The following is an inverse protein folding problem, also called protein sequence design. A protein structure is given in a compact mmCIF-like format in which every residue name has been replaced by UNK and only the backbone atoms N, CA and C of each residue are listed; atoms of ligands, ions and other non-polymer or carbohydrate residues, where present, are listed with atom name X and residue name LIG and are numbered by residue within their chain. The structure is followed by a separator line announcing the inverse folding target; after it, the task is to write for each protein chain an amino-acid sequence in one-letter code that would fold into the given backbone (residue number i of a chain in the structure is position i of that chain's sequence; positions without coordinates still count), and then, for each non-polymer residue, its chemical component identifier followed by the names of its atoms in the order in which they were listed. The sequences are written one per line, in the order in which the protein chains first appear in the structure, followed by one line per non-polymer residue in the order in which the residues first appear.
data_IF_881725578996
#
_entry.id   IF_881725578996
#
_cell.length_a   1.000
_cell.length_b   1.000
_cell.length_c   1.000
_cell.angle_alpha   90.00
_cell.angle_beta   90.00
_cell.angle_gamma   90.00
#
_symmetry.space_group_name_H-M   'P 1'
#
loop_
_entity.id
_entity.type
_entity.pdbx_description
1 polymer ?
#
# COMPACT_ATOMS: atom_id res chain seq x y z
N UNK A 1 22.99 2.56 -9.09
CA UNK A 1 22.85 2.20 -8.11
C UNK A 1 22.60 0.79 -8.17
N UNK A 2 21.66 0.27 -9.24
CA UNK A 2 21.63 -1.04 -9.03
C UNK A 2 22.15 -1.93 -9.61
N UNK A 3 22.77 -1.30 -10.85
CA UNK A 3 24.35 -1.84 -11.88
C UNK A 3 24.99 -2.23 -10.98
N UNK A 4 25.05 -1.31 -9.61
CA UNK A 4 26.34 -1.77 -8.58
C UNK A 4 26.28 -2.67 -8.01
N UNK A 5 24.84 -3.09 -7.29
CA UNK A 5 24.14 -4.19 -6.17
C UNK A 5 24.41 -5.12 -7.26
N UNK A 6 23.72 -5.06 -8.85
CA UNK A 6 23.91 -6.41 -9.57
C UNK A 6 25.79 -6.74 -9.23
N UNK A 7 26.45 -6.05 -10.14
CA UNK A 7 27.85 -6.44 -9.85
C UNK A 7 28.97 -6.93 -8.34
N UNK A 8 28.53 -5.67 -7.71
CA UNK A 8 29.55 -6.09 -6.56
C UNK A 8 28.52 -7.11 -5.45
N UNK A 9 27.18 -7.25 -5.91
CA UNK A 9 26.80 -7.98 -4.48
C UNK A 9 25.85 -9.55 -5.39
N UNK A 10 26.45 -10.02 -6.46
CA UNK A 10 25.81 -10.72 -7.30
C UNK A 10 25.83 -12.27 -6.52
N UNK A 11 26.70 -12.36 -5.65
CA UNK A 11 27.01 -13.61 -4.75
C UNK A 11 25.98 -13.72 -3.44
N UNK A 12 25.48 -12.30 -2.87
CA UNK A 12 24.47 -12.32 -1.54
C UNK A 12 22.84 -12.21 -2.05
N UNK A 13 22.45 -12.00 -3.73
CA UNK A 13 21.03 -12.18 -3.68
C UNK A 13 20.86 -13.40 -4.82
N UNK A 14 19.88 -14.31 -4.20
CA UNK A 14 19.60 -15.32 -4.62
C UNK A 14 18.79 -15.72 -6.45
N UNK A 15 19.70 -15.79 -6.93
CA UNK A 15 19.23 -15.84 -8.50
C UNK A 15 17.79 -16.00 -9.08
N UNK A 16 16.98 -16.39 -8.26
CA UNK A 16 15.14 -16.11 -8.22
C UNK A 16 14.64 -14.10 -8.53
N UNK A 17 15.99 -13.43 -7.75
CA UNK A 17 15.71 -11.98 -7.85
C UNK A 17 15.70 -11.42 -9.23
N UNK A 18 16.84 -11.96 -9.62
CA UNK A 18 17.93 -11.64 -10.47
C UNK A 18 16.76 -10.81 -11.61
N UNK A 19 15.66 -11.31 -12.08
CA UNK A 19 14.78 -10.78 -12.75
C UNK A 19 14.32 -9.45 -12.65
N UNK A 20 13.48 -9.32 -11.15
CA UNK A 20 13.27 -8.21 -10.89
C UNK A 20 14.06 -7.19 -10.79
N UNK A 21 15.52 -7.32 -10.64
CA UNK A 21 16.40 -6.37 -9.91
C UNK A 21 16.61 -5.64 -11.56
N UNK A 22 16.72 -6.67 -12.76
CA UNK A 22 16.77 -6.40 -14.00
C UNK A 22 15.70 -5.55 -14.78
N UNK A 23 14.32 -5.48 -14.31
CA UNK A 23 13.09 -5.47 -14.37
C UNK A 23 13.27 -3.91 -13.90
N UNK A 24 13.36 -3.62 -12.74
CA UNK A 24 13.72 -1.98 -11.87
C UNK A 24 14.73 -1.38 -12.90
N UNK A 25 15.94 -2.30 -13.13
CA UNK A 25 17.15 -0.85 -13.63
C UNK A 25 16.82 -0.66 -14.92
N UNK A 26 15.91 -1.23 -15.72
CA UNK A 26 15.44 -1.14 -17.34
C UNK A 26 14.96 0.09 -17.39
N UNK A 27 13.12 -0.24 -15.90
CA UNK A 27 12.51 1.15 -16.01
C UNK A 27 13.16 2.20 -15.45
N UNK A 28 13.89 2.13 -14.40
CA UNK A 28 13.82 3.48 -13.75
C UNK A 28 15.58 4.33 -13.84
N UNK A 29 16.91 3.40 -14.45
CA UNK A 29 17.77 3.88 -15.28
C UNK A 29 18.24 5.31 -15.98
N UNK A 30 16.78 5.68 -16.90
CA UNK A 30 16.83 7.12 -17.34
C UNK A 30 15.84 8.20 -16.81
N UNK A 31 15.17 7.60 -15.76
CA UNK A 31 14.02 8.81 -14.92
C UNK A 31 14.79 9.72 -13.89
N UNK A 32 14.35 10.70 -13.70
CA UNK A 32 15.52 11.94 -12.77
C UNK A 32 14.01 11.96 -11.78
N UNK A 33 12.99 11.94 -11.56
CA UNK A 33 11.89 12.28 -10.94
C UNK A 33 11.83 11.55 -10.03
N UNK A 34 11.84 11.18 -8.74
CA UNK A 34 12.31 10.15 -7.51
C UNK A 34 10.60 9.60 -7.54
N UNK A 35 9.34 10.87 -7.76
CA UNK A 35 7.88 10.28 -8.10
C UNK A 35 8.14 8.82 -8.81
N UNK A 36 8.34 9.08 -9.76
CA UNK A 36 8.66 8.07 -10.97
C UNK A 36 9.26 6.85 -10.53
N UNK A 37 10.29 7.23 -10.07
CA UNK A 37 11.36 6.05 -9.50
C UNK A 37 10.69 5.17 -8.54
N UNK A 38 9.96 5.41 -7.44
CA UNK A 38 9.26 5.35 -6.72
C UNK A 38 8.10 4.25 -7.34
N UNK A 39 7.17 5.12 -7.77
CA UNK A 39 6.27 4.31 -8.69
C UNK A 39 6.52 3.33 -9.48
N UNK A 40 8.09 3.60 -10.22
CA UNK A 40 7.86 1.75 -11.28
C UNK A 40 8.83 1.08 -10.25
N UNK A 41 9.38 1.21 -9.29
CA UNK A 41 9.94 0.52 -8.52
C UNK A 41 8.87 -0.32 -7.84
N UNK A 42 8.02 0.01 -7.25
CA UNK A 42 6.36 -0.43 -6.54
C UNK A 42 6.05 -1.47 -7.60
N UNK A 43 5.30 -1.12 -8.92
CA UNK A 43 4.99 -1.29 -9.89
C UNK A 43 5.92 -2.78 -10.18
N UNK A 44 7.10 -2.82 -10.17
CA UNK A 44 7.73 -4.35 -10.98
C UNK A 44 7.50 -5.34 -9.34
N UNK A 45 7.75 -4.94 -7.97
CA UNK A 45 7.96 -5.24 -6.87
C UNK A 45 6.82 -6.23 -6.93
N UNK A 46 5.31 -5.49 -6.79
CA UNK A 46 4.00 -5.96 -6.98
C UNK A 46 3.72 -6.89 -7.87
N UNK A 47 3.95 -6.26 -9.53
CA UNK A 47 4.45 -7.45 -10.61
C UNK A 47 4.94 -8.39 -10.26
N UNK A 48 6.04 -8.72 -9.82
CA UNK A 48 6.96 -9.56 -9.02
C UNK A 48 6.58 -11.13 -8.02
N UNK A 49 6.15 -9.78 -6.91
CA UNK A 49 5.01 -11.00 -6.03
C UNK A 49 3.69 -11.41 -6.86
N UNK A 50 3.26 -10.51 -7.07
CA UNK A 50 1.61 -12.08 -8.12
C UNK A 50 2.10 -12.83 -9.09
N UNK A 51 3.29 -12.76 -9.77
CA UNK A 51 3.54 -13.69 -10.60
C UNK A 51 4.47 -14.96 -9.49
N UNK A 52 4.67 -14.72 -8.19
CA UNK A 52 5.06 -15.75 -7.71
C UNK A 52 4.08 -16.09 -6.58
N UNK A 53 2.96 -15.34 -6.23
CA UNK A 53 1.67 -15.82 -6.05
C UNK A 53 0.97 -16.89 -6.44
N UNK A 54 0.88 -16.67 -7.91
CA UNK A 54 -0.16 -17.88 -9.03
C UNK A 54 1.03 -19.21 -8.92
N UNK A 55 1.88 -19.38 -8.26
CA UNK A 55 2.42 -20.44 -7.95
C UNK A 55 2.40 -21.01 -6.39
N UNK A 56 2.27 -20.48 -5.70
CA UNK A 56 1.56 -20.76 -4.36
C UNK A 56 0.24 -20.86 -3.84
N UNK A 57 -0.73 -20.63 -4.76
CA UNK A 57 -2.22 -20.66 -4.69
C UNK A 57 -2.36 -20.17 -3.11
N UNK A 58 -2.04 -19.21 -2.35
CA UNK A 58 -2.32 -18.72 -0.81
C UNK A 58 -3.20 -17.46 -1.13
N UNK A 59 -4.32 -17.88 -0.95
CA UNK A 59 -5.31 -17.20 -0.62
C UNK A 59 -5.41 -15.78 0.67
N UNK A 60 -4.74 -16.48 1.65
CA UNK A 60 -4.35 -14.81 2.49
C UNK A 60 -3.34 -14.15 1.95
N UNK A 61 -2.20 -14.59 1.28
CA UNK A 61 -0.92 -13.85 0.86
C UNK A 61 -1.78 -12.48 -0.12
N UNK A 62 -2.44 -13.38 -1.34
CA UNK A 62 -3.04 -12.66 -2.36
C UNK A 62 -3.79 -11.55 -1.56
N UNK A 63 -4.71 -11.91 -0.55
CA UNK A 63 -5.86 -10.78 -0.25
C UNK A 63 -4.80 -9.61 0.73
N UNK A 64 -3.58 -10.13 1.25
CA UNK A 64 -2.83 -9.21 2.44
C UNK A 64 -2.12 -7.94 0.84
N UNK A 65 -1.71 -8.71 -0.06
CA UNK A 65 -0.90 -7.66 -0.86
C UNK A 65 -2.06 -7.03 -1.84
N UNK A 66 -3.09 -7.25 -2.16
CA UNK A 66 -4.12 -6.87 -2.67
C UNK A 66 -4.65 -5.52 -1.71
N UNK A 67 -4.94 -5.52 -0.30
CA UNK A 67 -4.91 -4.74 0.67
C UNK A 67 -4.29 -3.98 0.67
N UNK A 68 -2.67 -4.41 0.47
CA UNK A 68 -2.07 -3.50 0.67
C UNK A 68 -1.79 -2.37 -0.61
N UNK A 69 -2.09 -2.93 -1.99
CA UNK A 69 -2.05 -2.36 -3.21
C UNK A 69 -3.60 -1.27 -2.85
N UNK A 70 -4.60 -1.68 -2.57
CA UNK A 70 -6.33 -0.94 -2.78
C UNK A 70 -5.52 0.48 -1.60
N UNK A 71 -5.21 -0.11 -0.74
CA UNK A 71 -4.84 1.21 0.38
C UNK A 71 -3.96 2.35 0.08
N UNK A 72 -2.75 1.99 -0.67
CA UNK A 72 -1.57 2.21 -1.19
C UNK A 72 -2.12 3.35 -2.58
N UNK A 73 -2.97 3.00 -3.24
CA UNK A 73 -3.69 3.43 -4.23
C UNK A 73 -4.48 4.76 -3.52
N UNK A 74 -5.75 4.15 -2.72
CA UNK A 74 -6.54 5.66 -2.16
C UNK A 74 -5.84 6.11 -1.32
N UNK A 75 -4.76 6.30 -0.96
CA UNK A 75 -3.52 7.03 -0.48
C UNK A 75 -3.18 8.19 -0.75
N UNK A 76 -2.83 7.67 -2.27
CA UNK A 76 -2.30 8.37 -3.70
C UNK A 76 -3.20 9.00 -4.20
N UNK A 77 -4.56 9.24 -4.43
CA UNK A 77 -5.62 9.06 -4.94
C UNK A 77 -5.88 10.56 -4.01
N UNK A 78 -6.11 10.33 -2.60
CA UNK A 78 -6.59 11.49 -1.79
C UNK A 78 -5.14 12.62 -1.89
N UNK A 79 -3.85 11.88 -1.46
CA UNK A 79 -2.54 13.15 -1.05
C UNK A 79 -2.66 13.81 -3.00
N UNK A 80 -2.89 13.14 -4.03
CA UNK A 80 -2.95 13.67 -5.64
C UNK A 80 -4.12 14.60 -5.41
N UNK A 81 -5.03 14.71 -5.10
CA UNK A 81 -6.11 15.69 -4.60
C UNK A 81 -5.76 16.75 -3.85
N UNK A 82 -5.39 16.49 -2.79
CA UNK A 82 -4.86 17.56 -1.99
C UNK A 82 -3.94 18.26 -2.23
N UNK A 83 -2.68 17.59 -3.31
CA UNK A 83 -1.93 18.67 -3.77
C UNK A 83 -2.44 19.24 -4.85
N UNK A 84 -3.31 19.30 -5.17
CA UNK A 84 -3.86 19.91 -6.71
C UNK A 84 -3.50 19.41 -7.99
N UNK A 85 -2.75 17.82 -7.89
CA UNK A 85 -2.30 17.06 -9.42
C UNK A 85 -2.99 17.15 -10.09
N UNK A 86 -3.00 16.78 -11.12
CA UNK A 86 -3.88 16.15 -12.19
C UNK A 86 -4.14 15.00 -12.24
N UNK A 87 -5.18 13.97 -12.79
CA UNK A 87 -5.31 12.82 -12.41
C UNK A 87 -4.45 12.03 -13.70
N UNK A 88 -3.55 12.63 -14.74
CA UNK A 88 -2.27 12.14 -14.81
C UNK A 88 -1.10 11.71 -14.16
N UNK A 89 -0.97 12.52 -13.45
CA UNK A 89 0.09 12.12 -12.09
C UNK A 89 -0.23 10.78 -11.29
N UNK A 90 -1.32 11.06 -11.17
CA UNK A 90 -2.02 9.80 -10.17
C UNK A 90 -2.18 8.30 -10.92
N UNK A 91 -2.58 8.26 -12.07
CA UNK A 91 -2.36 7.34 -12.72
C UNK A 91 -1.00 6.82 -12.91
N UNK A 92 0.08 7.74 -13.18
CA UNK A 92 1.76 7.66 -13.30
C UNK A 92 2.05 6.59 -11.92
N UNK A 93 1.38 6.68 -11.21
CA UNK A 93 1.44 6.17 -9.54
C UNK A 93 0.64 5.10 -9.29
N UNK A 94 -0.28 5.02 -9.96
CA UNK A 94 -1.32 3.66 -9.65
C UNK A 94 -0.47 2.58 -9.97
N UNK A 95 -1.01 1.77 -8.91
CA UNK A 95 -0.04 0.47 -8.69
C UNK A 95 -1.09 -0.76 -9.32
N UNK A 96 -1.14 -1.74 -10.14
CA UNK A 96 -1.93 -2.84 -10.74
C UNK A 96 -2.07 -3.91 -9.47
N UNK A 97 -3.17 -5.06 -9.92
CA UNK A 97 -3.09 -6.02 -9.10
C UNK A 97 -3.97 -5.75 -7.63
N UNK A 98 -4.12 -5.09 -7.74
CA UNK A 98 -5.59 -4.58 -6.66
C UNK A 98 -6.52 -5.50 -6.68
N UNK A 99 -7.25 -5.07 -5.79
CA UNK A 99 -8.93 -4.96 -5.53
C UNK A 99 -9.82 -4.28 -6.38
N UNK A 100 -9.74 -2.61 -6.44
CA UNK A 100 -9.80 -1.76 -7.03
C UNK A 100 -9.91 -1.31 -8.26
N UNK A 101 -10.42 -1.60 -9.30
CA UNK A 101 -10.09 -1.39 -10.56
C UNK A 101 -9.91 0.32 -10.81
N UNK A 102 -8.63 0.32 -11.84
CA UNK A 102 -8.30 1.30 -12.05
C UNK A 102 -9.62 2.18 -12.79
N UNK A 103 -10.55 2.39 -13.41
CA UNK A 103 -11.78 3.11 -13.57
C UNK A 103 -12.45 3.13 -12.31
N UNK A 104 -12.80 3.09 -11.44
CA UNK A 104 -12.94 3.01 -10.85
C UNK A 104 -12.08 4.45 -9.46
N UNK A 105 -10.71 4.00 -9.52
CA UNK A 105 -10.18 5.36 -9.15
C UNK A 105 -10.21 6.31 -10.09
N UNK A 106 -10.27 6.02 -11.32
CA UNK A 106 -10.65 7.60 -12.66
C UNK A 106 -12.04 8.29 -12.37
N UNK A 107 -12.73 7.47 -11.80
CA UNK A 107 -14.02 7.83 -11.75
C UNK A 107 -14.04 8.68 -10.45
N UNK A 108 -13.34 8.11 -9.27
CA UNK A 108 -13.30 9.19 -8.10
C UNK A 108 -12.59 10.29 -8.31
N UNK A 109 -11.96 10.40 -8.95
CA UNK A 109 -10.67 11.46 -8.83
C UNK A 109 -11.62 12.62 -8.93
N UNK A 110 -12.81 12.81 -9.79
CA UNK A 110 -13.76 14.13 -10.35
C UNK A 110 -14.87 14.45 -9.35
N UNK A 111 -15.24 13.16 -8.40
CA UNK A 111 -16.13 12.98 -7.26
C UNK A 111 -16.18 13.53 -6.52
N UNK A 112 -16.92 14.71 -5.99
CA UNK A 112 -16.87 15.07 -4.49
C UNK A 112 -17.26 13.98 -3.61
N UNK A 113 -16.93 14.66 -2.42
CA UNK A 113 -16.69 13.81 -1.16
C UNK A 113 -17.70 12.61 -1.31
N UNK A 114 -18.97 12.77 -0.83
CA UNK A 114 -19.69 11.98 -0.61
C UNK A 114 -19.53 10.82 -2.46
N UNK A 115 -19.66 11.21 -3.35
CA UNK A 115 -19.42 10.67 -4.32
C UNK A 115 -18.34 9.37 -4.29
N UNK A 116 -17.12 10.36 -3.56
CA UNK A 116 -15.81 9.71 -3.37
C UNK A 116 -15.98 8.03 -2.33
N UNK A 117 -16.73 8.61 -1.41
CA UNK A 117 -16.94 7.88 -0.39
C UNK A 117 -17.95 6.46 -0.90
N UNK A 118 -19.46 6.70 -1.86
CA UNK A 118 -20.29 5.68 -2.76
C UNK A 118 -19.29 4.91 -3.66
N UNK A 119 -17.92 5.26 -4.24
CA UNK A 119 -17.22 4.22 -5.09
C UNK A 119 -16.76 3.25 -4.76
N UNK A 120 -16.25 3.77 -3.83
CA UNK A 120 -15.69 2.56 -2.52
C UNK A 120 -16.20 1.53 -1.97
N UNK A 121 -17.40 1.69 -1.33
CA UNK A 121 -18.42 1.46 -0.23
C UNK A 121 -18.42 -0.03 -1.24
N UNK A 122 -18.83 -0.05 -2.68
CA UNK A 122 -18.94 -1.43 -3.31
C UNK A 122 -17.72 -2.83 -3.42
N UNK A 123 -17.27 -2.14 -2.44
CA UNK A 123 -15.78 -3.40 -2.02
C UNK A 123 -16.30 -4.29 -0.83
N UNK A 124 -15.42 -5.05 -0.38
CA UNK A 124 -15.70 -5.52 0.61
C UNK A 124 -15.39 -5.35 1.87
N UNK A 125 -14.41 -4.23 2.12
CA UNK A 125 -14.26 -3.79 3.36
C UNK A 125 -14.73 -2.33 3.04
N UNK A 126 -15.29 -1.79 2.12
CA UNK A 126 -15.83 -0.31 1.64
C UNK A 126 -16.67 0.35 2.92
N UNK A 127 -17.52 -0.72 3.56
CA UNK A 127 -18.27 0.04 4.34
C UNK A 127 -17.27 0.57 5.39
N UNK A 128 -16.41 -0.42 5.93
CA UNK A 128 -15.34 0.15 6.84
C UNK A 128 -14.60 1.36 6.18
N UNK A 129 -13.73 1.26 5.02
CA UNK A 129 -13.39 2.13 4.36
C UNK A 129 -14.23 3.46 4.28
N UNK A 130 -15.18 3.90 4.02
CA UNK A 130 -16.15 5.10 4.45
C UNK A 130 -16.40 5.63 5.75
N UNK A 131 -16.03 5.17 6.67
CA UNK A 131 -15.67 5.61 7.64
C UNK A 131 -14.29 6.81 7.75
N UNK A 132 -13.36 6.05 7.26
CA UNK A 132 -12.22 7.07 7.04
C UNK A 132 -12.02 8.20 6.33
N UNK A 133 -12.79 7.81 4.91
CA UNK A 133 -13.23 8.65 4.09
C UNK A 133 -13.82 10.20 4.61
N UNK A 134 -14.97 9.75 5.09
CA UNK A 134 -15.87 11.22 5.83
C UNK A 134 -15.08 12.06 7.02
N UNK A 135 -14.61 10.99 7.85
CA UNK A 135 -13.84 11.70 8.82
C UNK A 135 -12.38 12.80 8.15
N UNK A 136 -12.01 11.75 7.07
CA UNK A 136 -10.88 12.89 6.24
C UNK A 136 -11.96 13.79 5.48
N UNK A 137 -12.67 13.82 4.67
CA UNK A 137 -13.61 14.71 4.60
C UNK A 137 -13.96 16.10 5.61
N UNK A 138 -13.94 15.74 6.61
CA UNK A 138 -14.48 16.81 7.65
C UNK A 138 -13.00 17.55 8.16
N UNK A 139 -12.16 16.91 8.48
CA UNK A 139 -10.84 17.53 8.78
C UNK A 139 -9.85 17.64 8.30
N UNK A 140 -9.66 16.87 6.87
CA UNK A 140 -8.45 17.45 5.68
C UNK A 140 -7.24 16.43 6.14
N UNK A 141 -7.06 15.53 7.56
CA UNK A 141 -5.92 15.37 8.10
C UNK A 141 -5.45 14.17 7.37
N UNK A 142 -4.67 14.37 6.51
CA UNK A 142 -4.18 13.13 5.82
C UNK A 142 -3.06 12.08 7.04
N UNK A 143 -2.26 12.54 7.84
CA UNK A 143 -1.99 11.34 8.82
C UNK A 143 -2.74 10.79 9.54
N UNK A 144 -4.04 11.38 10.01
CA UNK A 144 -4.90 10.29 10.96
C UNK A 144 -5.60 9.51 9.23
N UNK A 145 -5.89 9.49 8.36
CA UNK A 145 -6.59 9.12 7.59
C UNK A 145 -5.33 8.01 6.83
N UNK A 146 -4.03 8.43 6.66
CA UNK A 146 -3.47 6.73 6.88
C UNK A 146 -3.01 6.05 7.68
N UNK A 147 -3.08 6.73 9.38
CA UNK A 147 -3.01 5.42 10.62
C UNK A 147 -4.18 5.09 10.47
N UNK A 148 -5.60 5.43 10.00
CA UNK A 148 -6.81 4.84 9.89
C UNK A 148 -6.56 3.35 8.40
N UNK A 149 -6.10 4.01 7.62
CA UNK A 149 -5.84 2.66 6.71
C UNK A 149 -4.70 2.14 7.25
N UNK A 150 -4.16 1.85 7.97
CA UNK A 150 -2.98 0.84 8.58
C UNK A 150 -4.12 0.05 9.87
N UNK A 151 -4.72 0.99 10.46
CA UNK A 151 -5.58 0.31 11.51
C UNK A 151 -6.64 -0.70 11.05
N UNK A 152 -7.08 0.02 9.98
CA UNK A 152 -8.08 -1.03 8.78
C UNK A 152 -7.65 -1.96 8.51
N UNK A 153 -5.97 -1.74 7.89
CA UNK A 153 -5.56 -3.34 7.37
C UNK A 153 -5.56 -4.48 8.20
N UNK A 154 -4.71 -3.77 9.70
CA UNK A 154 -4.68 -4.72 10.85
C UNK A 154 -6.08 -5.73 10.93
N UNK A 155 -7.07 -4.71 11.16
CA UNK A 155 -8.44 -5.49 11.56
C UNK A 155 -8.70 -6.01 10.48
N UNK A 156 -8.46 -6.25 9.19
CA UNK A 156 -8.78 -7.22 8.25
C UNK A 156 -8.07 -8.63 7.81
N UNK A 157 -6.94 -7.91 8.30
CA UNK A 157 -6.02 -9.27 8.25
C UNK A 157 -6.05 -10.33 10.03
N UNK A 158 -6.52 -9.42 10.87
CA UNK A 158 -7.16 -10.22 12.16
C UNK A 158 -8.14 -11.35 12.01
N UNK A 159 -9.09 -11.10 11.07
CA UNK A 159 -9.78 -12.68 10.82
C UNK A 159 -8.70 -13.89 10.38
N UNK A 160 -7.74 -13.40 9.44
CA UNK A 160 -7.00 -14.99 9.41
C UNK A 160 -5.82 -15.19 10.32
N UNK A 161 -5.74 -14.25 11.60
CA UNK A 161 -4.83 -14.54 12.40
C UNK A 161 -5.24 -16.31 13.50
N UNK A 162 -6.49 -17.06 13.17
CA UNK A 162 -6.88 -18.14 13.32
C UNK A 162 -6.74 -19.32 12.32
N UNK A 163 -6.34 -19.20 11.32
CA UNK A 163 -6.23 -19.68 10.38
C UNK A 163 -5.01 -20.41 10.29
N UNK A 164 -4.79 -21.06 11.31
CA UNK A 164 -3.50 -21.79 12.00
C UNK A 164 -2.62 -23.39 10.69
N UNK A 165 -3.66 -22.98 9.33
CA UNK A 165 -2.96 -24.25 8.70
C UNK A 165 -2.38 -23.28 7.23
N UNK A 166 -2.56 -22.16 7.39
CA UNK A 166 -2.24 -21.09 6.26
C UNK A 166 -1.09 -20.16 7.22
N UNK A 167 -0.78 -18.87 6.61
CA UNK A 167 0.64 -19.00 6.61
C UNK A 167 -0.30 -17.14 7.38
N UNK A 168 -1.56 -17.48 7.43
CA UNK A 168 -2.43 -16.33 8.49
C UNK A 168 -1.63 -15.57 10.01
N UNK A 169 -1.36 -16.35 10.44
CA UNK A 169 -0.91 -15.97 11.26
C UNK A 169 0.35 -15.46 11.95
N UNK A 170 1.28 -15.72 10.43
CA UNK A 170 2.67 -15.57 10.51
C UNK A 170 2.58 -14.17 10.05
N UNK A 171 1.70 -13.84 8.86
CA UNK A 171 1.38 -12.11 8.47
C UNK A 171 0.84 -11.29 9.12
N UNK A 172 0.22 -11.61 10.20
CA UNK A 172 -0.86 -10.98 10.82
C UNK A 172 0.41 -10.08 12.32
N UNK A 173 0.86 -11.34 13.08
CA UNK A 173 2.29 -11.23 13.68
C UNK A 173 2.75 -10.52 13.26
N UNK A 174 3.26 -9.74 11.78
CA UNK A 174 4.39 -9.68 10.95
C UNK A 174 3.97 -7.90 10.97
N UNK A 175 2.53 -8.26 10.78
CA UNK A 175 1.49 -6.50 10.88
C UNK A 175 1.78 -6.01 12.04
N UNK A 176 1.74 -6.91 13.22
CA UNK A 176 1.38 -6.47 14.91
C UNK A 176 2.72 -5.52 14.82
N UNK A 177 4.15 -6.50 14.59
CA UNK A 177 6.05 -6.05 14.52
C UNK A 177 5.77 -4.64 14.01
N UNK A 178 4.90 -4.66 12.64
CA UNK A 178 5.33 -3.38 11.78
C UNK A 178 4.39 -2.13 12.53
N UNK A 179 3.59 -2.78 12.93
CA UNK A 179 2.49 -1.74 13.69
C UNK A 179 3.32 -0.88 15.48
N UNK A 180 3.91 -1.70 15.98
CA UNK A 180 4.91 -1.75 17.10
C UNK A 180 5.76 -1.03 16.89
N UNK A 181 6.61 -1.26 16.02
CA UNK A 181 8.01 -0.13 15.31
C UNK A 181 7.48 0.73 14.82
N UNK A 182 6.60 0.70 14.37
CA UNK A 182 5.84 2.82 13.73
C UNK A 182 5.54 3.19 15.12
N UNK A 183 4.97 2.91 16.03
CA UNK A 183 4.64 3.51 17.45
C UNK A 183 5.56 3.96 18.24
N UNK A 184 6.69 3.13 18.57
CA UNK A 184 8.06 3.42 18.93
C UNK A 184 8.83 4.20 18.30
N UNK A 185 8.74 4.60 16.97
CA UNK A 185 9.38 5.41 16.04
C UNK A 185 8.84 6.47 16.20
N UNK A 186 7.74 6.55 16.01
CA UNK A 186 6.36 7.76 16.76
C UNK A 186 6.94 8.42 17.87
N UNK A 187 6.55 7.61 18.73
CA UNK A 187 7.40 7.90 20.33
C UNK A 187 8.32 8.56 20.43
N UNK A 188 9.50 8.12 19.70
CA UNK A 188 10.61 8.26 19.96
C UNK A 188 11.05 9.67 18.96
N UNK A 189 10.11 10.32 17.87
CA UNK A 189 10.32 11.57 17.09
C UNK A 189 9.92 12.70 17.38
N UNK A 190 8.84 12.45 18.65
CA UNK A 190 7.82 13.43 18.31
C UNK A 190 7.26 13.67 20.42
N UNK A 191 7.72 14.04 20.73
CA UNK A 191 8.04 14.26 22.10
C UNK A 191 6.17 14.13 23.05
N UNK A 192 5.62 14.94 21.92
CA UNK A 192 3.88 15.21 22.48
C UNK A 192 3.17 13.74 21.55
N UNK A 193 3.46 12.93 21.46
CA UNK A 193 2.82 12.03 20.72
C UNK A 193 1.62 11.22 22.03
N UNK A 194 0.52 11.58 21.93
CA UNK A 194 -0.73 10.88 22.72
C UNK A 194 -0.76 9.88 22.02
N UNK A 195 -1.39 8.87 22.86
CA UNK A 195 -2.13 7.29 23.07
C UNK A 195 -2.95 7.23 21.74
N UNK A 196 -3.71 8.31 21.46
CA UNK A 196 -4.57 8.61 20.59
C UNK A 196 -3.77 8.73 19.36
N UNK A 197 -2.29 9.09 19.05
CA UNK A 197 -1.82 8.93 17.48
C UNK A 197 -1.57 7.27 17.39
N UNK A 198 -1.45 6.81 18.29
CA UNK A 198 -0.47 5.12 18.40
C UNK A 198 -1.80 4.19 17.79
N UNK A 199 -0.92 3.38 16.50
CA UNK A 199 -1.84 2.36 16.13
C UNK A 199 -1.78 1.41 17.02
N UNK A 200 -3.49 1.13 17.23
CA UNK A 200 -4.10 -0.04 17.84
C UNK A 200 -3.87 -1.37 16.96
N UNK A 201 -3.56 -2.68 17.45
CA UNK A 201 -3.02 -3.87 16.91
C UNK A 201 -3.37 -5.00 17.97
#
# INVERSE_FOLDING_TARGET
MINYIINEKKDAIPEEYLPLLQDIESKVSNLKNARLISAKIDSCVFGFIFKKLEKYNDETLGYYFKLFIDFANIMTLIRSRALNWGLDKFLEMFVEHGTIEQNDFIEAYSLASDGLVKQFTKYSYGEKLAKGLKAYSEDGNLSKFEKFLDELRLKLMKDYSLEFFSVGPLIYYYLEKQAEAKNIRMIYSNKDTEISDLLEY
#
